data_IF_832145679636
#
_entry.id   IF_832145679636
#
_cell.length_a   1.000
_cell.length_b   1.000
_cell.length_c   1.000
_cell.angle_alpha   90.00
_cell.angle_beta   90.00
_cell.angle_gamma   90.00
#
_symmetry.space_group_name_H-M   'P 1'
#
loop_
_entity.id
_entity.type
_entity.pdbx_description
1 polymer ?
#
# COMPACT_ATOMS: atom_id res chain seq x y z
N UNK A 1 -27.02 9.04 -10.77
CA UNK A 1 -27.95 10.29 -10.84
C UNK A 1 -28.68 10.07 -9.85
N UNK A 2 -30.01 9.33 -9.82
CA UNK A 2 -30.73 9.07 -8.84
C UNK A 2 -30.51 9.55 -7.50
N UNK A 3 -29.72 8.53 -6.64
CA UNK A 3 -29.33 8.38 -5.26
C UNK A 3 -29.09 10.14 -4.85
N UNK A 4 -27.90 10.80 -5.73
CA UNK A 4 -27.41 12.01 -4.76
C UNK A 4 -28.40 13.02 -5.41
N UNK A 5 -29.63 13.17 -5.58
CA UNK A 5 -30.83 13.84 -5.54
C UNK A 5 -31.55 13.48 -4.70
N UNK A 6 -32.02 12.16 -4.30
CA UNK A 6 -33.14 11.73 -3.44
C UNK A 6 -32.42 12.03 -2.11
N UNK A 7 -31.05 12.24 -1.83
CA UNK A 7 -30.50 12.42 -0.69
C UNK A 7 -30.21 14.41 0.18
N UNK A 8 -30.57 14.73 -1.20
CA UNK A 8 -31.02 16.27 -1.37
C UNK A 8 -31.76 16.52 0.05
N UNK A 9 -32.93 16.16 -0.11
CA UNK A 9 -34.17 16.45 0.61
C UNK A 9 -34.01 16.30 2.05
N UNK A 10 -33.60 14.93 1.98
CA UNK A 10 -33.38 14.28 3.76
C UNK A 10 -31.95 15.11 4.31
N UNK A 11 -30.83 15.55 3.36
CA UNK A 11 -29.60 16.42 4.00
C UNK A 11 -30.70 17.74 4.79
N UNK A 12 -31.37 18.71 3.93
CA UNK A 12 -31.60 19.94 4.14
C UNK A 12 -32.90 19.79 4.89
N UNK A 13 -33.83 18.52 5.01
CA UNK A 13 -34.90 18.61 6.15
C UNK A 13 -34.85 17.27 7.02
N UNK A 14 -33.80 16.85 7.79
CA UNK A 14 -34.00 15.67 8.25
C UNK A 14 -35.19 15.67 9.44
N UNK A 15 -35.61 14.22 9.03
CA UNK A 15 -36.55 13.90 9.83
C UNK A 15 -36.51 13.60 11.01
N UNK A 16 -36.03 14.51 11.97
CA UNK A 16 -35.76 14.53 13.84
C UNK A 16 -34.28 14.96 13.99
N UNK A 17 -33.90 14.33 14.83
CA UNK A 17 -32.62 14.65 15.16
C UNK A 17 -31.80 13.33 14.87
N UNK A 18 -31.28 13.84 13.30
CA UNK A 18 -30.13 12.63 12.77
C UNK A 18 -29.07 13.63 12.59
N UNK A 19 -27.81 12.74 12.58
CA UNK A 19 -26.79 13.06 12.56
C UNK A 19 -26.10 12.61 10.99
N UNK A 20 -25.98 13.31 10.12
CA UNK A 20 -25.16 12.97 8.81
C UNK A 20 -23.95 13.00 8.89
N UNK A 21 -23.24 11.31 8.44
CA UNK A 21 -21.87 11.67 8.68
C UNK A 21 -21.48 11.05 6.76
N UNK A 22 -20.72 12.09 6.06
CA UNK A 22 -20.57 11.53 4.80
C UNK A 22 -19.22 11.89 4.57
N UNK A 23 -18.47 10.18 4.16
CA UNK A 23 -17.02 10.12 3.86
C UNK A 23 -16.71 10.16 2.48
N UNK A 24 -15.68 10.96 2.07
CA UNK A 24 -15.47 10.78 0.49
C UNK A 24 -14.21 11.14 0.17
N UNK A 25 -13.49 10.50 -0.83
CA UNK A 25 -11.62 10.34 -0.61
C UNK A 25 -11.42 11.87 -1.37
N UNK A 26 -12.33 12.04 -2.04
CA UNK A 26 -12.25 13.56 -2.74
C UNK A 26 -13.64 14.33 -2.87
N UNK A 27 -13.72 15.17 -1.80
CA UNK A 27 -15.02 16.10 -1.69
C UNK A 27 -15.02 17.29 -3.03
N UNK A 28 -14.02 17.14 -3.94
CA UNK A 28 -14.35 17.96 -5.15
C UNK A 28 -15.33 17.15 -6.10
N UNK A 29 -15.20 15.94 -6.10
CA UNK A 29 -15.64 14.72 -7.22
C UNK A 29 -17.33 15.10 -6.65
N UNK A 30 -17.78 15.42 -5.99
CA UNK A 30 -19.26 15.67 -5.35
C UNK A 30 -19.55 16.85 -5.68
N UNK A 31 -21.05 16.39 -5.92
CA UNK A 31 -22.07 18.14 -6.41
C UNK A 31 -22.18 19.14 -5.09
N UNK A 32 -22.03 20.11 -5.65
CA UNK A 32 -21.79 21.27 -5.12
C UNK A 32 -22.82 21.40 -4.26
N UNK A 33 -23.76 21.18 -4.32
CA UNK A 33 -25.27 21.28 -3.33
C UNK A 33 -25.22 20.06 -2.19
N UNK A 34 -24.29 19.00 -2.09
CA UNK A 34 -24.05 18.29 -1.07
C UNK A 34 -23.19 19.12 -0.59
N UNK A 35 -22.19 19.54 -0.86
CA UNK A 35 -20.56 20.42 -0.13
C UNK A 35 -21.68 21.51 0.66
N UNK A 36 -22.49 22.25 -0.62
CA UNK A 36 -22.85 23.46 0.77
C UNK A 36 -24.33 22.87 1.68
N UNK A 37 -24.48 22.32 1.96
CA UNK A 37 -25.39 21.83 3.15
C UNK A 37 -24.35 20.62 4.15
N UNK A 38 -23.10 20.47 4.18
CA UNK A 38 -21.97 19.82 5.04
C UNK A 38 -21.13 20.58 5.87
N UNK A 39 -20.67 20.31 6.98
CA UNK A 39 -19.50 20.94 7.57
C UNK A 39 -18.29 20.08 7.20
N UNK A 40 -17.75 20.83 6.41
CA UNK A 40 -16.25 19.94 5.65
C UNK A 40 -15.29 19.77 7.06
N UNK A 41 -14.76 18.81 7.29
CA UNK A 41 -14.19 18.35 8.11
C UNK A 41 -12.83 17.58 7.21
N UNK A 42 -11.77 18.41 7.39
CA UNK A 42 -10.88 17.62 6.54
C UNK A 42 -9.49 16.82 6.79
N UNK A 43 -9.85 15.51 6.73
CA UNK A 43 -8.13 14.63 7.87
C UNK A 43 -7.17 14.76 7.06
N UNK A 44 -6.48 15.12 7.58
CA UNK A 44 -5.08 15.67 7.10
C UNK A 44 -3.88 14.69 7.43
N UNK A 45 -2.84 13.90 6.33
CA UNK A 45 -1.60 13.12 6.94
C UNK A 45 -1.27 13.14 8.33
N UNK A 46 -1.03 12.63 8.50
CA UNK A 46 0.03 12.40 9.78
C UNK A 46 1.24 12.75 9.85
N UNK A 47 1.74 13.33 11.01
CA UNK A 47 3.14 13.55 11.00
C UNK A 47 4.12 12.56 10.97
N UNK A 48 5.52 12.46 10.34
CA UNK A 48 6.07 11.08 10.87
C UNK A 48 6.16 10.83 12.09
N UNK A 49 6.95 11.64 12.64
CA UNK A 49 6.92 11.95 14.67
C UNK A 49 6.13 11.55 15.19
N UNK A 50 4.40 11.54 14.96
CA UNK A 50 3.20 11.25 15.43
C UNK A 50 3.60 9.72 15.67
N UNK A 51 3.15 9.52 14.29
CA UNK A 51 3.43 7.96 13.83
C UNK A 51 4.32 7.24 14.20
N UNK A 52 5.63 7.39 14.18
CA UNK A 52 7.00 7.01 14.69
C UNK A 52 6.75 7.14 16.73
N UNK A 53 6.23 7.52 17.60
CA UNK A 53 6.35 7.69 18.83
C UNK A 53 4.96 7.03 18.96
N UNK A 54 3.62 6.52 18.24
CA UNK A 54 3.17 5.72 18.22
C UNK A 54 3.18 4.38 18.34
N UNK A 55 4.06 4.10 17.75
CA UNK A 55 4.34 2.62 16.99
C UNK A 55 5.40 1.94 18.26
N UNK A 56 6.41 3.22 18.19
CA UNK A 56 6.82 3.04 19.39
C UNK A 56 6.24 3.04 20.60
N UNK A 57 5.69 3.42 21.32
CA UNK A 57 4.56 2.99 22.74
C UNK A 57 3.93 2.21 22.11
N UNK A 58 3.13 1.72 21.29
CA UNK A 58 1.75 0.62 21.24
C UNK A 58 2.55 -0.79 20.62
N UNK A 59 3.39 -0.82 19.86
CA UNK A 59 3.92 -1.82 19.45
C UNK A 59 5.41 -2.13 19.91
N UNK A 60 5.80 -1.52 20.89
CA UNK A 60 7.56 -1.68 21.29
C UNK A 60 8.24 -1.78 20.18
N UNK A 61 8.17 -0.72 19.10
CA UNK A 61 9.25 -1.36 17.72
C UNK A 61 10.18 -0.43 18.31
N UNK A 62 11.60 -0.75 18.09
CA UNK A 62 12.85 -0.04 17.83
C UNK A 62 12.78 1.60 16.77
N UNK A 63 13.62 2.33 17.69
CA UNK A 63 13.02 3.46 16.81
C UNK A 63 13.75 3.59 15.60
N UNK A 64 14.27 2.94 14.74
CA UNK A 64 14.64 3.38 13.11
C UNK A 64 13.76 1.68 12.47
N UNK A 65 13.46 0.89 13.37
CA UNK A 65 11.93 0.23 12.42
C UNK A 65 10.60 0.85 12.88
N UNK A 66 10.57 1.83 13.49
CA UNK A 66 9.45 2.56 13.81
C UNK A 66 9.56 4.01 12.78
N UNK A 67 10.54 4.58 12.65
CA UNK A 67 10.93 5.58 11.62
C UNK A 67 10.78 5.06 9.96
N UNK A 68 11.27 3.80 9.99
CA UNK A 68 10.95 3.22 8.71
C UNK A 68 9.45 2.89 8.17
N UNK A 69 8.79 2.05 9.05
CA UNK A 69 6.87 2.18 8.73
C UNK A 69 6.28 3.37 8.67
N UNK A 70 6.91 4.34 9.88
CA UNK A 70 6.27 5.32 9.86
C UNK A 70 6.02 5.90 8.46
N UNK A 71 7.38 6.26 7.96
CA UNK A 71 7.74 7.15 6.68
C UNK A 71 7.02 6.31 5.41
N UNK A 72 6.84 4.73 5.67
CA UNK A 72 6.01 4.23 4.46
C UNK A 72 4.85 4.12 4.17
N UNK A 73 4.42 4.09 5.74
CA UNK A 73 2.81 4.44 5.90
C UNK A 73 2.42 5.74 5.48
N UNK A 74 3.31 6.67 4.82
CA UNK A 74 2.93 7.94 4.10
C UNK A 74 1.88 9.17 5.14
N UNK A 75 1.66 8.94 5.82
CA UNK A 75 1.04 9.30 6.92
C UNK A 75 -0.12 8.77 7.16
N UNK A 76 -0.59 7.79 7.25
CA UNK A 76 -2.12 6.92 7.10
C UNK A 76 -1.60 5.78 8.37
N UNK A 77 -2.39 6.09 9.87
CA UNK A 77 -2.32 5.50 10.44
C UNK A 77 -2.71 3.86 10.57
N UNK A 78 -3.70 3.52 9.77
CA UNK A 78 -3.75 2.47 9.61
C UNK A 78 -3.20 1.26 8.88
N UNK A 79 -2.26 2.18 7.99
CA UNK A 79 -1.61 1.74 7.36
C UNK A 79 0.04 1.30 7.91
N UNK A 80 0.25 2.36 8.65
CA UNK A 80 1.92 2.39 9.12
C UNK A 80 0.64 0.59 10.89
N UNK A 81 -0.51 0.75 11.29
CA UNK A 81 -0.63 -0.49 12.51
C UNK A 81 -0.46 -1.42 11.13
N UNK A 82 -1.04 -2.10 10.37
CA UNK A 82 -1.24 -2.98 8.89
C UNK A 82 0.19 -2.88 9.02
N UNK A 83 1.20 -2.10 8.69
CA UNK A 83 2.79 -2.77 8.49
C UNK A 83 3.42 -3.39 9.64
N UNK A 84 3.33 -2.86 10.72
CA UNK A 84 3.68 -3.17 12.12
C UNK A 84 3.36 -4.27 12.64
N UNK A 85 1.89 -4.33 12.64
CA UNK A 85 1.43 -5.97 12.81
C UNK A 85 1.57 -7.06 11.62
N UNK A 86 2.56 -6.95 10.39
CA UNK A 86 2.92 -7.47 9.67
C UNK A 86 4.04 -7.92 9.83
N UNK A 87 4.17 -9.15 10.23
CA UNK A 87 5.99 -9.86 10.64
C UNK A 87 6.45 -10.35 9.68
N UNK A 88 6.15 -10.21 8.59
CA UNK A 88 7.05 -10.50 7.44
C UNK A 88 7.01 -9.07 6.45
N UNK A 89 6.70 -8.19 6.72
CA UNK A 89 6.91 -6.71 6.28
C UNK A 89 8.13 -6.83 6.14
N UNK A 90 9.51 -6.55 7.20
CA UNK A 90 11.07 -6.54 6.75
C UNK A 90 11.36 -7.41 5.63
N UNK A 91 11.21 -8.58 5.67
CA UNK A 91 11.28 -9.69 5.15
C UNK A 91 10.80 -9.51 3.29
N UNK A 92 9.39 -8.68 3.52
CA UNK A 92 9.32 -8.53 2.03
C UNK A 92 9.80 -7.22 0.90
N UNK A 93 10.44 -6.25 2.37
CA UNK A 93 11.35 -5.40 2.16
C UNK A 93 12.64 -5.48 1.57
N UNK A 94 13.26 -6.99 2.50
CA UNK A 94 14.47 -7.15 1.76
C UNK A 94 14.98 -7.22 0.56
N UNK A 95 13.88 -8.30 -0.04
CA UNK A 95 13.54 -8.89 -1.42
C UNK A 95 13.55 -7.70 -2.36
N UNK A 96 12.59 -6.54 -1.90
CA UNK A 96 12.71 -5.11 -2.95
C UNK A 96 14.11 -5.10 -2.86
N UNK A 97 14.96 -4.75 -1.97
CA UNK A 97 16.12 -4.49 -1.90
C UNK A 97 16.84 -4.90 -2.67
N UNK A 98 17.30 -6.35 -2.23
CA UNK A 98 17.98 -7.57 -3.63
C UNK A 98 17.78 -6.70 -4.58
N UNK A 99 16.19 -7.12 -5.32
CA UNK A 99 16.06 -6.79 -6.28
C UNK A 99 16.79 -5.62 -7.74
N UNK A 100 16.20 -4.71 -6.27
CA UNK A 100 16.44 -3.12 -7.13
C UNK A 100 18.49 -3.31 -7.09
N UNK A 101 18.74 -4.16 -6.20
CA UNK A 101 20.28 -4.00 -6.33
C UNK A 101 21.19 -4.64 -7.60
N UNK A 102 20.52 -5.81 -8.02
CA UNK A 102 20.18 -6.24 -9.58
C UNK A 102 19.94 -5.84 -10.73
N UNK A 103 18.87 -4.82 -10.41
CA UNK A 103 18.62 -4.07 -11.53
C UNK A 103 19.09 -3.95 -12.60
N UNK A 104 20.69 -3.08 -12.42
CA UNK A 104 21.72 -2.66 -13.44
C UNK A 104 22.52 -3.57 -13.72
N UNK A 105 22.75 -4.53 -13.56
CA UNK A 105 24.00 -5.44 -13.75
C UNK A 105 23.64 -6.29 -14.50
N UNK A 106 21.96 -6.86 -14.99
CA UNK A 106 21.77 -7.93 -15.47
C UNK A 106 20.41 -7.93 -16.69
N UNK A 107 20.24 -8.97 -17.55
CA UNK A 107 19.74 -9.00 -18.61
C UNK A 107 18.22 -8.84 -18.27
N UNK A 108 17.41 -8.96 -19.71
CA UNK A 108 15.96 -8.53 -19.58
C UNK A 108 15.53 -10.22 -18.92
N UNK A 109 16.42 -11.37 -19.11
CA UNK A 109 15.38 -12.22 -18.35
C UNK A 109 15.53 -12.92 -17.11
N UNK A 110 16.27 -12.04 -16.85
CA UNK A 110 16.64 -12.15 -15.10
C UNK A 110 15.47 -10.88 -14.60
N UNK A 111 15.43 -9.43 -15.29
CA UNK A 111 14.33 -8.70 -14.66
C UNK A 111 12.99 -9.46 -14.39
N UNK A 112 12.48 -9.81 -15.23
CA UNK A 112 11.29 -11.21 -15.45
C UNK A 112 11.44 -12.31 -14.45
N UNK A 113 12.43 -12.59 -13.74
CA UNK A 113 12.79 -13.48 -12.87
C UNK A 113 12.51 -12.90 -11.39
N UNK A 114 12.98 -11.52 -11.12
CA UNK A 114 13.04 -11.12 -10.59
C UNK A 114 11.91 -10.64 -10.07
N UNK A 115 10.84 -9.49 -11.05
CA UNK A 115 9.51 -9.51 -10.79
C UNK A 115 8.58 -10.69 -10.35
N UNK A 116 9.28 -12.28 -10.83
CA UNK A 116 7.96 -13.05 -10.76
C UNK A 116 8.19 -13.15 -9.63
N UNK A 117 9.73 -13.45 -8.85
CA UNK A 117 10.28 -13.71 -7.50
C UNK A 117 9.41 -12.90 -6.18
N UNK A 118 9.13 -11.30 -6.24
CA UNK A 118 8.23 -10.99 -5.66
C UNK A 118 6.84 -11.26 -5.82
N UNK A 119 6.61 -11.42 -6.93
CA UNK A 119 5.03 -11.77 -7.02
C UNK A 119 4.55 -13.52 -6.15
N UNK A 120 5.27 -14.26 -6.50
CA UNK A 120 5.74 -15.41 -6.25
C UNK A 120 5.30 -15.43 -4.34
N UNK A 121 6.55 -14.55 -4.26
CA UNK A 121 6.03 -14.10 -2.79
C UNK A 121 4.88 -13.55 -1.95
N UNK A 122 4.46 -12.86 -2.55
CA UNK A 122 3.18 -12.11 -2.20
C UNK A 122 1.86 -13.20 -2.21
N UNK A 123 2.32 -13.67 -3.50
CA UNK A 123 1.19 -15.52 -3.62
C UNK A 123 1.04 -15.91 -2.70
N UNK A 124 2.43 -16.55 -2.56
CA UNK A 124 2.46 -17.40 -0.88
C UNK A 124 1.91 -16.69 0.09
N UNK A 125 1.74 -15.32 0.54
CA UNK A 125 1.61 -14.80 1.55
C UNK A 125 -0.21 -14.95 1.44
N UNK A 126 -0.38 -14.52 0.63
CA UNK A 126 -2.20 -14.23 0.10
C UNK A 126 -2.60 -15.88 0.25
N UNK A 127 -2.39 -16.79 -0.16
CA UNK A 127 -2.46 -18.35 -0.29
C UNK A 127 -2.22 -18.61 1.45
N UNK A 128 -1.79 -18.50 2.46
CA UNK A 128 -1.67 -18.41 4.08
C UNK A 128 -2.87 -17.66 4.49
N UNK A 129 -3.20 -16.59 3.90
CA UNK A 129 -4.19 -15.82 4.39
C UNK A 129 -5.62 -16.63 3.83
N UNK A 130 -5.91 -17.16 2.60
CA UNK A 130 -6.60 -17.67 1.90
C UNK A 130 -7.37 -18.99 2.71
N UNK A 131 -6.01 -19.61 3.10
CA UNK A 131 -6.50 -21.14 3.84
C UNK A 131 -7.02 -20.61 5.43
N UNK A 132 -6.82 -19.60 5.90
CA UNK A 132 -7.10 -18.95 7.14
C UNK A 132 -8.26 -18.87 7.13
N UNK A 133 -9.04 -18.02 6.24
CA UNK A 133 -10.43 -17.49 6.03
C UNK A 133 -11.16 -19.01 5.23
N UNK A 134 -10.29 -20.15 4.59
CA UNK A 134 -11.39 -21.01 4.32
C UNK A 134 -11.79 -21.61 5.70
N UNK A 135 -10.35 -22.31 6.60
CA UNK A 135 -10.98 -22.72 7.64
C UNK A 135 -11.46 -21.71 8.46
N UNK A 136 -12.01 -20.43 9.09
CA UNK A 136 -12.76 -19.91 9.31
C UNK A 136 -13.97 -20.32 8.53
N UNK A 137 -14.49 -20.34 7.60
CA UNK A 137 -15.21 -20.40 6.88
C UNK A 137 -16.25 -21.82 7.08
N UNK A 138 -15.42 -23.00 7.11
CA UNK A 138 -15.63 -24.00 7.24
C UNK A 138 -16.34 -24.29 8.91
N UNK A 139 -15.96 -23.52 9.87
CA UNK A 139 -16.22 -23.45 11.53
C UNK A 139 -17.79 -22.89 11.12
N UNK A 140 -17.87 -21.73 10.83
CA UNK A 140 -19.03 -21.21 10.28
C UNK A 140 -20.13 -22.20 10.12
N UNK A 141 -19.83 -22.34 8.55
CA UNK A 141 -21.05 -23.35 8.08
C UNK A 141 -21.03 -24.40 9.16
N UNK A 142 -19.82 -25.67 10.08
CA UNK A 142 -20.75 -26.13 11.11
C UNK A 142 -21.63 -25.88 12.09
N UNK A 143 -21.01 -24.37 12.64
CA UNK A 143 -22.26 -23.90 13.13
C UNK A 143 -23.61 -24.13 12.80
N UNK A 144 -24.32 -23.87 11.50
CA UNK A 144 -24.93 -23.53 10.94
C UNK A 144 -25.87 -24.51 11.40
N UNK A 145 -27.74 -23.61 10.90
CA UNK A 145 -28.64 -24.48 12.39
C UNK A 145 -29.32 -25.10 10.84
N UNK A 146 -29.18 -24.97 9.88
CA UNK A 146 -29.75 -25.70 8.79
C UNK A 146 -28.97 -25.49 7.72
N UNK A 147 -29.05 -26.02 6.13
CA UNK A 147 -28.47 -26.18 4.89
C UNK A 147 -28.50 -24.29 4.02
N UNK A 148 -30.06 -23.81 4.42
CA UNK A 148 -30.32 -22.74 3.87
C UNK A 148 -29.87 -21.91 4.57
N UNK A 149 -29.28 -21.44 5.78
CA UNK A 149 -28.86 -20.77 6.74
C UNK A 149 -26.88 -21.02 6.13
N UNK A 150 -26.32 -22.58 6.46
CA UNK A 150 -25.11 -22.57 5.81
C UNK A 150 -24.96 -21.93 4.22
N UNK A 151 -25.43 -22.03 3.22
CA UNK A 151 -24.89 -21.44 2.08
C UNK A 151 -25.77 -19.74 2.39
N UNK A 152 -26.19 -19.27 2.98
CA UNK A 152 -26.41 -17.43 3.06
C UNK A 152 -24.68 -17.11 4.03
N UNK A 153 -24.59 -17.69 4.94
CA UNK A 153 -23.48 -17.64 5.77
C UNK A 153 -21.98 -17.47 4.24
N UNK A 154 -22.10 -18.62 3.32
CA UNK A 154 -20.91 -19.11 2.77
C UNK A 154 -21.00 -18.19 1.91
N UNK A 155 -22.35 -17.73 1.56
CA UNK A 155 -22.08 -16.69 0.38
C UNK A 155 -21.93 -15.09 0.87
N UNK A 156 -22.05 -14.79 2.08
CA UNK A 156 -21.58 -13.53 2.85
C UNK A 156 -19.95 -13.48 2.70
N UNK A 157 -19.58 -14.57 3.55
CA UNK A 157 -18.46 -14.64 3.95
C UNK A 157 -17.66 -14.82 2.83
N UNK A 158 -17.93 -15.19 1.95
CA UNK A 158 -16.78 -16.07 0.68
C UNK A 158 -16.64 -14.60 -0.24
N UNK A 159 -17.78 -13.63 -0.39
CA UNK A 159 -17.89 -12.40 -0.59
C UNK A 159 -16.80 -11.34 0.01
N UNK A 160 -17.06 -11.38 1.08
CA UNK A 160 -16.27 -10.46 1.97
C UNK A 160 -14.71 -11.31 2.23
N UNK A 161 -14.32 -12.18 1.99
CA UNK A 161 -12.81 -13.06 1.85
C UNK A 161 -12.35 -12.59 0.45
N UNK A 162 -13.25 -12.29 -0.51
CA UNK A 162 -12.71 -12.10 -1.74
C UNK A 162 -12.44 -11.14 -1.83
N UNK A 163 -13.13 -9.75 -1.42
CA UNK A 163 -12.77 -8.82 -1.08
C UNK A 163 -11.26 -8.15 -0.10
N UNK A 164 -11.10 -8.88 0.51
CA UNK A 164 -10.30 -8.93 1.45
C UNK A 164 -8.93 -9.16 0.82
N UNK A 165 -9.26 -10.40 0.64
CA UNK A 165 -7.63 -10.70 -0.41
C UNK A 165 -7.58 -9.91 -1.76
N UNK A 166 -8.07 -9.21 -2.30
CA UNK A 166 -8.20 -8.23 -3.77
C UNK A 166 -7.48 -7.06 -2.97
N UNK A 167 -7.98 -6.86 -1.83
CA UNK A 167 -7.13 -5.49 -0.83
C UNK A 167 -5.57 -5.55 -0.45
N UNK A 168 -5.68 -6.77 -0.18
CA UNK A 168 -4.57 -7.39 0.81
C UNK A 168 -3.32 -7.34 -0.22
N UNK A 169 -3.76 -7.90 -1.84
CA UNK A 169 -3.15 -8.36 -3.11
C UNK A 169 -2.39 -6.79 -3.83
N UNK A 170 -3.18 -5.76 -3.48
CA UNK A 170 -3.45 -4.94 -3.89
C UNK A 170 -2.00 -3.66 -3.10
N UNK A 171 -2.72 -3.60 -1.94
CA UNK A 171 -1.98 -2.95 -0.78
C UNK A 171 -0.24 -3.54 -0.76
N UNK A 172 0.18 -4.87 -1.02
CA UNK A 172 1.28 -5.76 -0.96
C UNK A 172 2.26 -5.13 -2.25
N UNK A 173 1.51 -4.25 -3.44
CA UNK A 173 2.19 -3.96 -4.21
C UNK A 173 1.88 -2.90 -4.45
N UNK A 174 1.55 -1.55 -3.69
CA UNK A 174 1.59 -0.12 -3.23
C UNK A 174 2.77 -0.35 -2.25
N UNK A 175 3.02 -1.77 -1.86
CA UNK A 175 4.18 -1.54 -0.32
C UNK A 175 5.37 -1.71 -1.77
N UNK A 176 5.61 -1.94 -2.48
CA UNK A 176 6.74 -2.64 -3.44
C UNK A 176 7.02 -1.25 -4.31
N UNK A 177 6.09 -0.75 -4.73
CA UNK A 177 6.02 0.73 -5.52
C UNK A 177 6.96 1.49 -4.14
N UNK A 178 6.54 1.83 -3.06
CA UNK A 178 6.26 3.03 -1.78
C UNK A 178 7.94 3.03 -1.63
N UNK A 179 7.96 1.61 -1.42
CA UNK A 179 9.50 0.72 -1.04
C UNK A 179 10.67 1.08 -2.09
N UNK A 180 10.58 0.73 -3.21
CA UNK A 180 11.01 1.31 -4.18
C UNK A 180 11.33 2.62 -4.76
N UNK A 181 10.37 3.62 -4.76
CA UNK A 181 10.35 4.95 -4.45
C UNK A 181 10.78 5.51 -3.50
N UNK A 182 10.96 5.28 -2.38
CA UNK A 182 11.91 5.34 -0.83
C UNK A 182 12.85 5.35 -1.01
N UNK A 183 13.22 3.91 -2.02
CA UNK A 183 15.21 3.64 -1.41
C UNK A 183 15.30 4.45 -2.90
N UNK A 184 15.50 4.97 -4.10
CA UNK A 184 15.72 5.77 -5.20
C UNK A 184 15.69 7.18 -4.83
N UNK A 185 14.82 7.73 -3.75
CA UNK A 185 14.90 8.94 -3.25
C UNK A 185 15.56 9.26 -2.30
N UNK A 186 16.27 8.17 -1.43
CA UNK A 186 17.23 8.53 -0.50
C UNK A 186 18.37 8.12 -1.74
N UNK A 187 18.55 7.19 -2.33
CA UNK A 187 19.77 7.22 -3.15
C UNK A 187 20.40 8.42 -3.57
N UNK A 188 18.91 9.23 -4.38
CA UNK A 188 19.89 10.21 -4.98
C UNK A 188 19.87 11.33 -3.78
N UNK A 189 19.35 11.47 -3.02
CA UNK A 189 19.27 12.26 -1.42
C UNK A 189 20.80 12.22 -1.24
N UNK A 190 21.47 11.14 -1.07
CA UNK A 190 23.26 10.91 -0.32
C UNK A 190 23.97 11.24 -1.94
N UNK A 191 23.44 10.78 -2.66
CA UNK A 191 24.02 10.76 -3.90
C UNK A 191 24.38 12.64 -4.60
N UNK A 192 23.75 13.32 -3.79
CA UNK A 192 23.83 14.92 -3.73
C UNK A 192 24.49 15.70 -2.55
N UNK A 193 25.23 14.56 -1.82
CA UNK A 193 25.87 15.05 -0.34
C UNK A 193 24.73 15.34 0.64
N UNK A 194 23.86 14.91 0.67
CA UNK A 194 22.86 14.88 1.65
C UNK A 194 22.52 14.28 2.80
N UNK A 195 23.18 14.75 4.23
CA UNK A 195 22.84 13.74 5.88
C UNK A 195 22.31 12.69 5.60
N UNK A 196 22.61 11.16 5.93
CA UNK A 196 22.23 9.96 6.49
C UNK A 196 20.69 9.83 7.30
N UNK A 197 20.96 11.23 8.23
CA UNK A 197 19.81 11.71 8.78
C UNK A 197 18.54 11.82 8.48
N UNK A 198 18.44 12.32 7.02
CA UNK A 198 17.32 12.62 6.29
C UNK A 198 16.82 11.86 5.33
N UNK A 199 17.46 10.86 5.41
CA UNK A 199 16.80 9.08 4.79
C UNK A 199 15.65 8.81 5.70
N UNK A 200 14.93 8.39 4.67
CA UNK A 200 13.82 6.97 5.55
C UNK A 200 14.26 6.21 6.05
N UNK A 201 15.39 5.58 4.89
CA UNK A 201 15.71 4.14 5.02
C UNK A 201 17.40 3.86 5.63
N UNK A 202 17.23 4.51 6.65
CA UNK A 202 18.59 4.32 7.77
C UNK A 202 19.14 2.69 7.65
N UNK A 203 18.25 1.57 8.05
CA UNK A 203 18.64 0.58 8.34
C UNK A 203 19.09 0.27 6.75
N UNK A 204 19.38 0.79 5.76
CA UNK A 204 20.01 0.34 4.67
C UNK A 204 21.21 1.48 3.82
N UNK A 205 21.90 2.12 4.26
CA UNK A 205 22.94 3.26 4.05
C UNK A 205 23.54 2.91 3.16
N UNK A 206 24.44 1.82 3.48
CA UNK A 206 25.46 1.28 3.10
C UNK A 206 25.12 1.01 1.50
N UNK A 207 24.13 0.27 1.25
CA UNK A 207 23.13 -0.03 0.28
C UNK A 207 22.51 0.90 -0.52
N UNK A 208 22.33 2.73 0.02
CA UNK A 208 21.76 2.92 -0.67
C UNK A 208 23.07 3.71 -1.55
N UNK A 209 24.19 3.84 -0.78
CA UNK A 209 25.08 4.08 -1.70
C UNK A 209 25.82 3.70 -3.04
N UNK A 210 25.40 2.39 -2.66
CA UNK A 210 25.94 1.38 -4.07
C UNK A 210 24.91 1.68 -5.31
N UNK A 211 23.51 1.74 -4.64
CA UNK A 211 22.27 2.29 -5.49
C UNK A 211 22.82 3.50 -6.27
N UNK A 212 22.62 4.59 -5.35
CA UNK A 212 23.08 5.41 -5.76
C UNK A 212 24.44 5.75 -6.93
N UNK A 213 25.77 4.99 -6.63
CA UNK A 213 26.54 4.98 -7.26
C UNK A 213 25.90 4.21 -9.01
N UNK A 214 25.06 3.40 -8.62
CA UNK A 214 25.20 2.22 -10.22
C UNK A 214 24.26 2.72 -10.75
N UNK A 215 23.32 3.53 -10.32
CA UNK A 215 21.86 4.43 -10.78
C UNK A 215 22.51 6.08 -11.26
N UNK A 216 23.13 6.60 -10.53
CA UNK A 216 23.08 8.27 -10.95
C UNK A 216 22.17 8.86 -10.75
N UNK A 217 22.57 10.47 -10.53
CA UNK A 217 21.33 11.07 -10.20
C UNK A 217 20.35 11.43 -10.85
N UNK A 218 20.76 11.41 -11.87
CA UNK A 218 19.58 11.61 -13.19
C UNK A 218 18.70 10.50 -12.90
N UNK A 219 18.86 9.49 -13.25
CA UNK A 219 18.11 8.19 -13.53
C UNK A 219 17.02 8.08 -12.01
N UNK A 220 17.92 8.17 -10.81
CA UNK A 220 17.38 8.50 -9.39
C UNK A 220 16.46 9.28 -9.46
N UNK A 221 16.27 10.33 -9.91
CA UNK A 221 15.40 11.70 -10.02
C UNK A 221 14.19 10.58 -10.78
N UNK A 222 14.49 10.17 -12.06
CA UNK A 222 13.78 9.96 -13.19
C UNK A 222 12.82 8.49 -12.32
N UNK A 223 13.25 7.63 -11.69
CA UNK A 223 12.45 6.41 -10.90
C UNK A 223 11.19 6.35 -10.45
N UNK A 224 11.13 7.81 -9.82
CA UNK A 224 10.18 8.56 -9.20
C UNK A 224 8.70 8.29 -10.48
N UNK A 225 9.10 8.97 -11.51
CA UNK A 225 8.08 9.13 -12.52
C UNK A 225 7.85 7.54 -13.11
N UNK A 226 8.78 6.41 -13.18
CA UNK A 226 8.01 5.05 -14.27
C UNK A 226 7.75 4.19 -12.67
N UNK A 227 7.98 4.40 -11.47
CA UNK A 227 7.38 4.07 -9.73
C UNK A 227 5.65 4.35 -10.61
N UNK A 228 5.81 5.74 -10.72
CA UNK A 228 4.48 6.51 -11.02
C UNK A 228 3.62 5.71 -11.95
N UNK A 229 3.95 5.25 -12.84
CA UNK A 229 3.36 4.63 -14.13
C UNK A 229 2.94 3.52 -13.96
N UNK A 230 4.19 2.79 -13.17
CA UNK A 230 3.84 1.15 -12.71
C UNK A 230 2.63 1.63 -11.94
N UNK A 231 1.92 2.45 -10.85
CA UNK A 231 1.23 2.33 -9.99
C UNK A 231 0.03 2.55 -11.14
N UNK A 232 -0.04 3.36 -12.15
CA UNK A 232 -1.19 3.98 -13.29
C UNK A 232 -1.52 2.59 -13.52
N UNK A 233 -0.82 1.93 -14.25
CA UNK A 233 -0.92 0.38 -14.51
C UNK A 233 -1.72 0.01 -13.89
N UNK A 234 -1.56 -0.54 -12.61
CA UNK A 234 -2.24 -1.08 -11.67
C UNK A 234 -3.51 -0.70 -11.44
N UNK A 235 -3.75 0.67 -11.57
CA UNK A 235 -5.01 1.14 -11.52
C UNK A 235 -6.11 1.08 -12.70
N UNK A 236 -5.19 0.62 -13.89
CA UNK A 236 -5.92 0.54 -14.89
C UNK A 236 -5.99 -1.31 -15.39
N UNK A 237 -5.72 -1.94 -14.42
CA UNK A 237 -5.81 -3.40 -14.27
C UNK A 237 -5.34 -4.37 -15.00
N UNK A 238 -4.09 -3.28 -15.49
CA UNK A 238 -3.00 -4.57 -15.94
C UNK A 238 -2.77 -4.84 -14.79
N UNK A 239 -2.17 -6.47 -15.31
CA UNK A 239 -1.24 -7.31 -14.06
C UNK A 239 0.09 -6.86 -13.22
N UNK A 240 0.26 -7.32 -12.20
CA UNK A 240 0.83 -7.30 -11.59
C UNK A 240 2.25 -7.34 -12.69
N UNK A 241 2.43 -8.57 -12.29
CA UNK A 241 3.70 -8.86 -13.26
C UNK A 241 3.84 -8.06 -14.42
N UNK A 242 3.07 -7.54 -14.70
CA UNK A 242 3.55 -6.65 -16.36
C UNK A 242 3.80 -4.92 -16.14
N UNK A 243 3.23 -4.93 -14.75
CA UNK A 243 3.54 -3.76 -13.66
C UNK A 243 5.12 -3.64 -13.57
N UNK A 244 5.41 -4.85 -13.15
CA UNK A 244 6.87 -4.72 -11.75
C UNK A 244 8.33 -4.51 -13.20
N UNK A 245 7.48 -5.89 -14.57
CA UNK A 245 8.35 -5.65 -15.42
C UNK A 245 8.54 -4.59 -15.69
N UNK A 246 7.77 -3.79 -16.67
CA UNK A 246 7.50 -2.59 -17.10
C UNK A 246 8.57 -1.96 -16.24
N UNK A 247 8.05 -1.87 -15.06
CA UNK A 247 9.09 -0.47 -13.60
C UNK A 247 10.75 -0.96 -14.17
N UNK A 248 10.71 -2.39 -13.97
CA UNK A 248 12.75 -2.76 -13.88
C UNK A 248 13.41 -2.66 -14.91
N UNK A 249 12.41 -2.58 -16.42
CA UNK A 249 12.96 -2.29 -17.69
C UNK A 249 13.45 -0.93 -17.84
N UNK A 250 12.28 -0.47 -16.99
CA UNK A 250 12.52 1.34 -17.39
C UNK A 250 13.61 2.11 -16.24
N UNK A 251 13.90 1.12 -15.48
CA UNK A 251 15.19 1.49 -13.78
C UNK A 251 16.45 1.09 -14.54
N UNK A 252 15.92 -0.29 -14.99
CA UNK A 252 17.34 -0.26 -16.09
C UNK A 252 18.14 0.64 -16.97
N UNK A 253 17.05 0.91 -18.07
CA UNK A 253 17.58 1.72 -19.20
C UNK A 253 17.87 3.10 -18.66
N UNK A 254 16.89 3.69 -17.60
CA UNK A 254 17.56 5.13 -17.13
C UNK A 254 18.71 5.31 -16.26
#
# INVERSE_FOLDING_TARGET
RPAANSLLKIIEEPPGPVVFILIAANHETLPLTIVSRCRLVTFQRLRLAEIKNFLIAEFALEPDSAKTIAFLSRGIMAKAIDLAADNNFFKRRERVIEAISEIKDTGPGRLSLLAENLIQHINRELARVKERQQKYLDKLVEQSTNKTHAGRIKKQQSKKDKRELARLERSAFDDILTNLNSIYRDAVLLAVGGDDNLTANIDIVPELKKIATATGIANGLAAGSHVRKAREMLYSNVSPELALEYLFFSLQEA
#
